data_IF_452292130075
#
_entry.id   IF_452292130075
#
_cell.length_a   1.000
_cell.length_b   1.000
_cell.length_c   1.000
_cell.angle_alpha   90.00
_cell.angle_beta   90.00
_cell.angle_gamma   90.00
#
_symmetry.space_group_name_H-M   'P 1'
#
loop_
_entity.id
_entity.type
_entity.pdbx_description
1 polymer ?
#
# COMPACT_ATOMS: atom_id res chain seq x y z
N UNK A 1 55.99 -41.22 -60.00
CA UNK A 1 55.47 -42.16 -60.41
C UNK A 1 54.33 -42.35 -59.58
N UNK A 2 53.11 -41.66 -59.30
CA UNK A 2 51.27 -42.22 -59.35
C UNK A 2 51.06 -42.32 -57.58
N UNK A 3 50.26 -41.34 -57.72
CA UNK A 3 48.93 -40.82 -56.49
C UNK A 3 48.35 -41.98 -56.59
N UNK A 4 46.97 -42.06 -55.46
CA UNK A 4 46.89 -41.35 -54.67
C UNK A 4 46.21 -41.84 -53.16
N UNK A 5 45.57 -41.39 -52.33
CA UNK A 5 43.85 -41.88 -52.06
C UNK A 5 43.73 -40.25 -50.95
N UNK A 6 42.52 -40.10 -50.84
CA UNK A 6 41.05 -39.10 -50.68
C UNK A 6 40.70 -39.73 -49.00
N UNK A 7 40.73 -39.12 -48.20
CA UNK A 7 39.85 -39.04 -47.07
C UNK A 7 39.18 -37.41 -46.46
N UNK A 8 38.22 -37.26 -46.49
CA UNK A 8 37.40 -36.41 -46.35
C UNK A 8 36.84 -37.12 -44.77
N UNK A 9 37.03 -36.02 -43.44
CA UNK A 9 36.67 -35.83 -42.57
C UNK A 9 35.32 -35.04 -41.96
N UNK A 10 34.42 -35.41 -42.10
CA UNK A 10 33.68 -34.39 -41.90
C UNK A 10 33.73 -33.76 -40.20
N UNK A 11 33.81 -32.40 -40.53
CA UNK A 11 33.82 -31.59 -38.97
C UNK A 11 31.89 -31.64 -38.80
N UNK A 12 31.69 -32.39 -37.81
CA UNK A 12 30.56 -32.24 -37.13
C UNK A 12 30.60 -31.79 -35.94
N UNK A 13 30.38 -30.43 -35.63
CA UNK A 13 30.36 -29.74 -34.35
C UNK A 13 28.82 -28.92 -33.95
N UNK A 14 28.74 -30.18 -33.37
CA UNK A 14 27.70 -30.16 -32.74
C UNK A 14 27.48 -28.71 -31.56
N UNK A 15 27.13 -27.67 -32.00
CA UNK A 15 26.86 -26.47 -30.73
C UNK A 15 25.20 -26.90 -30.53
N UNK A 16 25.41 -27.12 -29.13
CA UNK A 16 24.76 -27.31 -27.87
C UNK A 16 24.18 -26.00 -27.81
N UNK A 17 23.31 -25.49 -28.22
CA UNK A 17 22.55 -23.88 -28.24
C UNK A 17 21.63 -23.57 -26.76
N UNK A 18 22.81 -23.78 -25.79
CA UNK A 18 22.14 -23.61 -24.41
C UNK A 18 21.00 -22.58 -24.57
N UNK A 19 19.79 -22.38 -24.73
CA UNK A 19 18.64 -21.51 -24.40
C UNK A 19 18.72 -21.27 -22.70
N UNK A 20 19.37 -20.43 -22.50
CA UNK A 20 19.68 -19.43 -21.47
C UNK A 20 18.34 -18.68 -20.90
N UNK A 21 17.26 -19.29 -20.64
CA UNK A 21 16.24 -19.01 -20.14
C UNK A 21 16.49 -17.57 -19.19
N UNK A 22 16.28 -16.41 -19.47
CA UNK A 22 16.41 -15.25 -19.00
C UNK A 22 15.22 -15.05 -18.04
N UNK A 23 14.42 -16.50 -17.23
CA UNK A 23 13.29 -16.39 -16.20
C UNK A 23 13.43 -14.98 -15.64
N UNK A 24 13.11 -13.89 -15.63
CA UNK A 24 12.78 -12.57 -15.25
C UNK A 24 12.43 -13.16 -13.71
N UNK A 25 13.07 -12.91 -12.52
CA UNK A 25 12.88 -13.46 -11.24
C UNK A 25 11.42 -12.16 -11.29
N UNK A 26 10.39 -12.25 -10.80
CA UNK A 26 9.87 -11.32 -10.21
C UNK A 26 10.30 -10.60 -9.17
N UNK A 27 10.17 -9.18 -9.11
CA UNK A 27 10.77 -8.25 -8.01
C UNK A 27 10.28 -8.83 -6.90
N UNK A 28 10.72 -9.47 -6.02
CA UNK A 28 10.22 -9.89 -4.37
C UNK A 28 9.84 -8.68 -3.72
N UNK A 29 8.42 -8.50 -3.11
CA UNK A 29 7.65 -7.65 -2.36
C UNK A 29 7.53 -8.58 -1.32
N UNK A 30 7.88 -7.59 -0.30
CA UNK A 30 8.24 -7.99 1.21
C UNK A 30 6.93 -6.42 2.02
N UNK A 31 6.97 -6.82 3.06
CA UNK A 31 5.89 -6.37 4.33
C UNK A 31 6.98 -5.55 4.90
N UNK A 32 6.64 -4.27 5.24
CA UNK A 32 7.85 -3.83 6.35
C UNK A 32 6.88 -2.75 7.09
N UNK A 33 6.83 -2.76 8.65
CA UNK A 33 5.38 -2.15 9.72
C UNK A 33 6.31 -1.08 9.78
N UNK A 34 5.50 -0.35 10.27
CA UNK A 34 5.43 0.98 10.92
C UNK A 34 4.32 0.80 12.04
N UNK A 35 4.67 0.84 13.65
CA UNK A 35 3.87 1.23 14.56
C UNK A 35 3.41 2.23 14.46
N UNK A 36 1.98 2.64 14.06
CA UNK A 36 1.62 4.02 14.18
C UNK A 36 1.36 4.57 15.48
N UNK A 37 1.77 4.29 16.33
CA UNK A 37 1.09 4.22 18.11
C UNK A 37 2.41 3.86 18.94
N UNK A 38 3.77 3.40 18.69
CA UNK A 38 4.63 3.44 18.84
C UNK A 38 5.49 4.47 19.58
N UNK A 39 6.64 4.38 20.65
CA UNK A 39 7.85 5.26 20.51
C UNK A 39 8.61 6.02 19.53
N UNK A 40 8.30 5.35 18.74
CA UNK A 40 9.55 6.08 17.85
C UNK A 40 8.35 7.57 16.64
N UNK A 41 7.13 7.47 16.88
CA UNK A 41 6.28 8.57 16.87
C UNK A 41 7.08 9.45 17.39
N UNK A 42 7.14 10.57 16.39
CA UNK A 42 7.45 11.72 17.34
C UNK A 42 6.21 12.85 16.96
N UNK A 43 5.34 13.34 18.06
CA UNK A 43 4.62 14.12 17.99
C UNK A 43 5.08 15.79 17.97
N UNK A 44 4.68 16.39 16.86
CA UNK A 44 4.43 17.96 16.01
C UNK A 44 3.15 18.05 16.49
N UNK A 45 3.05 19.63 15.92
CA UNK A 45 1.99 20.81 15.83
C UNK A 45 1.93 21.19 14.62
N UNK A 46 0.71 20.88 13.74
CA UNK A 46 0.53 21.92 12.78
C UNK A 46 0.18 22.72 13.10
N UNK A 47 1.32 23.65 12.39
CA UNK A 47 1.48 25.03 12.74
C UNK A 47 0.28 26.44 11.63
N UNK A 48 -0.23 25.34 10.53
CA UNK A 48 -1.31 25.98 9.45
C UNK A 48 -2.53 25.98 9.95
N UNK A 49 -2.83 24.82 10.80
CA UNK A 49 -3.95 24.89 11.40
C UNK A 49 -3.95 26.06 12.33
N UNK A 50 -5.18 26.39 12.31
CA UNK A 50 -5.37 27.77 13.21
C UNK A 50 -5.78 26.71 14.68
N UNK A 51 -6.61 25.65 14.96
CA UNK A 51 -6.35 25.13 16.14
C UNK A 51 -4.86 24.37 17.00
N UNK A 52 -3.73 24.67 16.31
CA UNK A 52 -2.54 24.23 16.79
C UNK A 52 -2.73 22.54 16.43
N UNK A 53 -4.05 21.65 15.85
CA UNK A 53 -3.75 20.90 15.84
C UNK A 53 -2.55 19.14 15.77
N UNK A 54 -2.77 18.89 17.02
CA UNK A 54 -1.31 17.78 17.41
C UNK A 54 -1.37 16.74 16.35
N UNK A 55 -0.44 16.33 16.04
CA UNK A 55 -0.28 15.03 14.55
C UNK A 55 1.02 14.26 15.18
N UNK A 56 1.25 12.57 14.78
CA UNK A 56 2.11 11.89 15.36
C UNK A 56 2.73 11.54 13.82
N UNK A 57 4.00 12.24 13.59
CA UNK A 57 5.14 11.68 12.29
C UNK A 57 5.60 9.89 12.87
N UNK A 58 5.49 9.19 12.28
CA UNK A 58 5.94 8.10 12.36
C UNK A 58 7.10 8.03 11.01
N UNK A 59 8.12 7.17 11.46
CA UNK A 59 9.23 6.91 10.31
C UNK A 59 8.65 5.38 9.80
N UNK A 60 8.92 5.34 8.41
CA UNK A 60 8.49 4.74 7.31
C UNK A 60 9.80 4.65 6.35
N UNK A 61 10.11 3.12 5.65
CA UNK A 61 10.80 2.64 4.68
C UNK A 61 11.26 3.68 3.75
N UNK A 62 12.93 3.49 3.31
CA UNK A 62 13.13 4.36 1.86
C UNK A 62 13.13 5.64 2.46
N UNK A 63 12.82 6.56 3.29
CA UNK A 63 12.65 8.00 3.92
C UNK A 63 11.49 8.38 3.58
N UNK A 64 10.13 7.86 3.41
CA UNK A 64 9.03 8.03 3.72
C UNK A 64 8.77 8.49 4.97
N UNK A 65 7.30 8.68 5.52
CA UNK A 65 6.56 8.96 6.84
C UNK A 65 5.55 8.91 6.49
N UNK A 66 5.12 8.02 7.67
CA UNK A 66 3.08 8.33 8.17
C UNK A 66 3.05 9.77 8.92
N UNK A 67 2.18 10.36 8.46
CA UNK A 67 1.38 11.43 9.57
C UNK A 67 0.39 10.97 9.90
N UNK A 68 -0.23 10.85 11.34
CA UNK A 68 -1.37 10.10 11.71
C UNK A 68 -1.62 11.41 12.53
N UNK A 69 -3.24 11.82 11.91
CA UNK A 69 -3.76 13.12 12.61
C UNK A 69 -5.27 13.21 12.61
N UNK A 70 -5.87 13.38 14.07
CA UNK A 70 -7.37 13.76 13.69
C UNK A 70 -7.63 14.68 12.95
N UNK A 71 -9.12 14.29 11.84
CA UNK A 71 -9.69 15.13 10.57
C UNK A 71 -11.06 14.96 10.85
N UNK A 72 -11.79 16.05 10.89
CA UNK A 72 -13.29 16.06 11.10
C UNK A 72 -13.81 16.17 12.42
N UNK A 73 -14.69 15.10 12.73
CA UNK A 73 -15.10 15.45 14.16
C UNK A 73 -14.44 13.95 14.86
N UNK A 74 -13.37 14.35 14.74
CA UNK A 74 -12.10 13.55 15.73
C UNK A 74 -12.00 12.03 15.09
N UNK A 75 -11.79 12.08 13.89
CA UNK A 75 -11.66 10.65 13.09
C UNK A 75 -10.10 10.58 12.80
N UNK A 76 -9.63 9.56 13.00
CA UNK A 76 -7.92 9.18 12.21
C UNK A 76 -7.70 9.03 11.08
N UNK A 77 -6.92 9.44 10.44
CA UNK A 77 -6.61 9.05 9.24
C UNK A 77 -4.77 9.58 8.76
N UNK A 78 -4.35 8.50 7.82
CA UNK A 78 -2.67 9.08 7.60
C UNK A 78 -3.10 9.83 6.35
N UNK A 79 -1.95 10.73 6.29
CA UNK A 79 -1.17 11.34 5.47
C UNK A 79 0.11 10.35 4.77
N UNK A 80 0.87 10.15 3.78
CA UNK A 80 2.05 9.91 2.93
C UNK A 80 2.94 11.13 3.36
N UNK A 81 3.56 11.05 3.76
CA UNK A 81 4.70 11.82 3.26
C UNK A 81 6.06 11.51 2.73
N UNK A 82 6.30 11.62 1.62
CA UNK A 82 7.75 11.45 0.66
C UNK A 82 8.88 11.86 1.12
N UNK A 83 10.04 11.22 0.53
CA UNK A 83 11.54 11.64 1.09
C UNK A 83 11.75 13.12 0.56
N UNK A 84 10.87 13.50 -0.44
CA UNK A 84 10.88 14.94 -0.53
C UNK A 84 10.46 16.14 0.04
N UNK A 85 9.30 15.47 1.16
CA UNK A 85 8.63 16.27 2.07
C UNK A 85 7.04 16.90 1.34
N UNK A 86 7.04 16.13 0.36
CA UNK A 86 5.42 16.11 0.10
C UNK A 86 4.35 15.26 0.64
N UNK A 87 3.37 15.81 0.92
CA UNK A 87 2.17 15.24 1.82
C UNK A 87 1.62 14.91 1.04
N UNK A 88 0.67 13.68 0.78
CA UNK A 88 -0.67 13.04 0.32
C UNK A 88 -1.52 12.60 1.33
N UNK A 89 -2.64 13.01 1.84
CA UNK A 89 -3.70 12.68 2.53
C UNK A 89 -4.39 11.17 1.95
N UNK A 90 -5.14 10.51 2.65
CA UNK A 90 -5.11 9.43 1.97
C UNK A 90 -6.72 9.34 2.32
N UNK A 91 -7.08 10.49 3.30
CA UNK A 91 -8.67 10.62 3.02
C UNK A 91 -9.78 9.50 3.53
N UNK A 92 -9.43 8.54 4.79
CA UNK A 92 -9.89 7.30 4.98
C UNK A 92 -11.46 8.07 5.48
N UNK A 93 -11.48 9.02 6.08
CA UNK A 93 -13.07 9.58 6.32
C UNK A 93 -14.06 9.84 4.91
N UNK A 94 -13.45 9.91 4.19
CA UNK A 94 -14.00 10.11 2.26
C UNK A 94 -14.39 8.64 2.16
N UNK A 95 -13.64 8.02 2.00
CA UNK A 95 -12.73 7.02 0.83
C UNK A 95 -13.43 6.04 1.37
N UNK A 96 -12.61 5.58 3.13
CA UNK A 96 -12.64 4.32 3.56
C UNK A 96 -14.35 4.07 4.31
N UNK A 97 -14.35 5.11 5.32
CA UNK A 97 -15.48 4.82 5.98
C UNK A 97 -16.12 6.52 6.46
N UNK A 98 -17.28 6.67 6.25
CA UNK A 98 -17.75 7.96 6.83
C UNK A 98 -18.48 7.93 7.92
N UNK A 99 -18.55 6.83 8.90
CA UNK A 99 -18.72 6.57 10.15
C UNK A 99 -17.08 6.94 11.13
N UNK A 100 -17.52 7.06 12.23
CA UNK A 100 -16.81 7.19 13.47
C UNK A 100 -15.68 6.29 13.33
N UNK A 101 -14.23 6.75 13.24
CA UNK A 101 -13.43 5.80 13.03
C UNK A 101 -12.04 6.48 13.13
N UNK A 102 -11.10 5.34 13.75
CA UNK A 102 -10.24 5.11 14.38
C UNK A 102 -8.85 3.65 13.67
N UNK A 103 -7.38 4.11 13.83
CA UNK A 103 -6.91 3.55 13.25
C UNK A 103 -6.35 2.62 14.02
N UNK A 104 -6.14 1.35 13.54
CA UNK A 104 -5.25 0.29 14.60
C UNK A 104 -3.89 0.28 14.42
N UNK A 105 -2.96 -0.10 15.52
CA UNK A 105 -1.49 0.58 15.74
C UNK A 105 -0.32 0.14 14.68
N UNK A 106 -0.85 -1.07 13.72
CA UNK A 106 0.33 -0.50 12.68
C UNK A 106 -0.22 -0.47 11.14
N UNK A 107 0.45 0.00 10.33
CA UNK A 107 0.59 -0.16 9.03
C UNK A 107 1.74 -1.18 8.29
N UNK A 108 1.00 -1.44 7.24
CA UNK A 108 2.08 -2.63 6.50
C UNK A 108 2.27 -1.53 5.08
N UNK A 109 3.53 -1.48 4.94
CA UNK A 109 4.33 -1.56 3.57
C UNK A 109 4.86 -2.48 2.69
N UNK A 110 3.98 -1.97 1.78
CA UNK A 110 4.49 -2.87 0.22
C UNK A 110 5.42 -2.96 -0.16
N UNK A 111 7.11 -3.06 0.04
CA UNK A 111 8.05 -2.65 -0.75
C UNK A 111 9.22 -3.61 -1.60
N UNK A 112 8.95 -3.32 -2.50
CA UNK A 112 9.94 -3.75 -3.50
C UNK A 112 11.72 -3.10 -3.56
N UNK A 113 12.26 -3.96 -4.22
CA UNK A 113 13.77 -3.86 -4.42
C UNK A 113 13.58 -3.42 -5.87
N UNK A 114 13.95 -2.13 -6.06
CA UNK A 114 14.32 -1.90 -7.76
C UNK A 114 15.72 -1.25 -7.48
N UNK A 115 16.47 -1.55 -8.31
CA UNK A 115 17.66 -1.05 -8.88
C UNK A 115 18.92 -1.26 -7.11
N UNK A 116 18.65 -2.18 -6.50
CA UNK A 116 19.11 -2.70 -5.26
C UNK A 116 18.77 -1.35 -4.29
N UNK A 117 17.97 -0.75 -4.48
CA UNK A 117 16.85 0.12 -3.49
C UNK A 117 15.20 -0.06 -3.31
N UNK A 118 15.44 -0.21 -1.81
CA UNK A 118 14.12 -0.58 -1.15
C UNK A 118 13.18 0.66 -2.14
N UNK A 119 11.84 0.55 -2.52
CA UNK A 119 10.80 1.08 -2.66
C UNK A 119 9.78 0.85 -2.35
N UNK A 120 9.04 1.36 -2.02
CA UNK A 120 7.64 1.53 -1.16
C UNK A 120 6.71 1.48 -2.26
N UNK A 121 6.01 0.42 -2.49
CA UNK A 121 4.64 0.43 -3.43
C UNK A 121 3.30 0.71 -2.92
N UNK A 122 2.48 0.27 -1.67
CA UNK A 122 1.21 0.65 -1.54
C UNK A 122 1.46 0.37 0.10
N UNK A 123 0.48 1.08 0.77
CA UNK A 123 0.60 0.61 2.43
C UNK A 123 -0.77 0.26 2.42
N UNK A 124 -1.18 -0.85 3.72
CA UNK A 124 -2.40 -1.51 4.18
C UNK A 124 -2.65 -0.89 5.54
N UNK A 125 -3.37 -0.11 5.60
CA UNK A 125 -3.91 0.32 7.27
C UNK A 125 -5.18 -0.13 7.53
N UNK A 126 -5.04 -0.70 9.07
CA UNK A 126 -6.57 -1.22 9.34
C UNK A 126 -7.15 0.17 10.49
N UNK A 127 -8.75 0.11 9.36
CA UNK A 127 -9.70 1.23 9.89
C UNK A 127 -10.64 0.82 10.52
N UNK A 128 -10.58 1.35 12.03
CA UNK A 128 -12.29 0.73 12.98
C UNK A 128 -13.12 1.21 13.27
N UNK A 129 -14.28 0.81 12.67
CA UNK A 129 -15.81 1.83 12.28
C UNK A 129 -16.03 1.66 13.39
N UNK A 130 -16.99 2.77 13.54
CA UNK A 130 -18.23 2.62 14.96
C UNK A 130 -19.25 3.01 14.01
N UNK A 131 -20.14 2.21 14.05
CA UNK A 131 -21.93 2.40 13.01
C UNK A 131 -22.57 2.48 14.41
N UNK A 132 -22.61 2.12 15.39
CA UNK A 132 -23.69 1.58 16.33
C UNK A 132 -23.80 2.69 16.75
N UNK A 133 -24.94 3.45 16.86
CA UNK A 133 -25.16 4.59 17.62
C UNK A 133 -25.73 4.60 19.13
N UNK A 134 -26.30 3.18 19.91
CA UNK A 134 -26.80 3.10 20.57
C UNK A 134 -25.34 2.83 21.59
N UNK A 135 -24.66 2.18 21.12
CA UNK A 135 -22.89 2.23 21.82
C UNK A 135 -22.23 2.93 20.97
N UNK A 136 -21.29 3.81 20.88
CA UNK A 136 -20.22 4.45 20.19
C UNK A 136 -18.98 3.97 20.28
N UNK A 137 -18.57 3.65 21.30
CA UNK A 137 -17.55 3.32 21.67
C UNK A 137 -17.01 1.52 21.02
N UNK A 138 -18.20 0.86 20.23
CA UNK A 138 -18.03 -0.44 19.85
C UNK A 138 -17.39 -0.28 18.62
N UNK A 139 -16.81 -1.00 18.20
CA UNK A 139 -16.44 -1.74 16.51
C UNK A 139 -16.95 -1.94 16.48
N UNK A 140 -17.82 -2.06 15.23
CA UNK A 140 -18.71 -2.32 14.58
C UNK A 140 -17.97 -2.98 13.68
N UNK A 141 -16.90 -2.48 12.77
CA UNK A 141 -16.53 -2.76 11.55
C UNK A 141 -14.81 -2.68 11.42
N UNK A 142 -14.46 -2.98 11.38
CA UNK A 142 -12.44 -2.91 10.51
C UNK A 142 -12.41 -3.12 9.09
N UNK A 143 -11.74 -2.23 8.43
CA UNK A 143 -11.54 -2.33 7.28
C UNK A 143 -10.28 -2.27 6.97
N UNK A 144 -9.87 -3.06 5.75
CA UNK A 144 -8.17 -2.88 5.59
C UNK A 144 -7.91 -1.77 4.21
N UNK A 145 -7.48 -0.60 4.48
CA UNK A 145 -7.47 0.28 3.53
C UNK A 145 -6.53 0.16 2.72
N UNK A 146 -6.10 -0.03 1.86
CA UNK A 146 -5.12 -0.64 0.88
C UNK A 146 -4.81 0.79 -0.20
N UNK A 147 -3.82 1.42 -0.33
CA UNK A 147 -3.84 2.62 -0.70
C UNK A 147 -2.17 2.17 -1.66
N UNK A 148 -2.35 3.15 -2.97
CA UNK A 148 -0.97 3.03 -4.25
C UNK A 148 -0.25 3.69 -3.60
N UNK A 149 1.53 3.76 -3.78
CA UNK A 149 2.04 4.59 -3.30
C UNK A 149 3.02 4.62 -5.07
N UNK A 150 3.04 5.85 -5.33
CA UNK A 150 3.69 6.00 -6.95
C UNK A 150 4.26 7.68 -6.60
N UNK A 151 5.48 7.97 -7.38
CA UNK A 151 5.58 8.98 -7.71
C UNK A 151 4.71 10.24 -8.31
N UNK A 152 3.67 9.67 -8.52
CA UNK A 152 2.91 10.77 -9.00
C UNK A 152 1.25 10.82 -8.06
N UNK A 153 1.26 9.52 -7.81
CA UNK A 153 -0.17 9.60 -7.13
C UNK A 153 -0.39 8.93 -5.81
N UNK A 154 -0.43 9.38 -4.59
CA UNK A 154 -0.67 8.14 -3.74
C UNK A 154 -2.32 8.47 -2.85
N UNK A 155 -2.99 7.41 -2.94
CA UNK A 155 -4.40 7.46 -2.51
C UNK A 155 -4.45 6.04 -2.77
N UNK A 156 -6.44 5.79 -1.59
CA UNK A 156 -6.84 4.22 -1.28
C UNK A 156 -7.06 3.76 -2.76
N UNK A 157 -6.93 2.66 -2.88
CA UNK A 157 -7.72 2.08 -4.19
C UNK A 157 -8.39 0.96 -3.73
N UNK A 158 -8.45 0.48 -2.68
CA UNK A 158 -9.40 -0.49 -2.01
C UNK A 158 -9.72 -0.63 -0.50
N UNK A 159 -11.20 -0.66 -0.28
CA UNK A 159 -11.23 -1.12 0.88
C UNK A 159 -11.87 -2.14 0.65
N UNK A 160 -11.74 -3.21 1.67
CA UNK A 160 -11.94 -4.58 2.46
C UNK A 160 -12.07 -4.76 3.57
N UNK A 161 -13.37 -5.36 3.94
CA UNK A 161 -14.15 -5.58 5.16
C UNK A 161 -13.15 -6.72 5.95
N UNK A 162 -12.82 -6.56 7.13
CA UNK A 162 -11.66 -7.56 7.81
C UNK A 162 -12.09 -8.78 8.21
N UNK A 163 -13.47 -8.53 8.36
CA UNK A 163 -14.15 -9.95 8.73
C UNK A 163 -13.71 -11.11 8.11
N UNK A 164 -13.24 -12.01 9.05
CA UNK A 164 -12.37 -13.17 8.55
C UNK A 164 -10.77 -13.33 8.91
N UNK A 165 -10.02 -11.82 9.25
CA UNK A 165 -8.83 -11.57 8.67
C UNK A 165 -8.42 -12.14 7.68
N UNK A 166 -8.60 -11.52 6.48
CA UNK A 166 -8.04 -11.74 5.21
C UNK A 166 -6.43 -10.59 4.30
N UNK A 167 -5.34 -10.29 5.12
CA UNK A 167 -4.03 -9.98 5.27
C UNK A 167 -3.79 -10.38 3.96
N UNK A 168 -3.78 -11.77 3.30
CA UNK A 168 -3.34 -12.06 2.09
C UNK A 168 -4.12 -11.70 0.79
N UNK A 169 -5.14 -11.30 1.17
CA UNK A 169 -6.03 -10.42 -0.01
C UNK A 169 -5.69 -8.71 -0.33
N UNK A 170 -5.16 -8.50 0.88
CA UNK A 170 -5.31 -7.20 0.95
C UNK A 170 -3.56 -6.75 0.43
N UNK A 171 -2.66 -7.78 0.79
CA UNK A 171 -1.31 -7.58 0.40
C UNK A 171 -1.48 -7.85 -1.67
N UNK A 172 -2.09 -9.35 -2.02
CA UNK A 172 -2.34 -9.56 -3.33
C UNK A 172 -3.03 -8.05 -3.80
N UNK A 173 -3.57 -7.17 -3.33
CA UNK A 173 -4.31 -5.98 -4.10
C UNK A 173 -2.95 -4.92 -4.04
N UNK A 174 -2.43 -4.87 -2.67
CA UNK A 174 -1.45 -4.18 -2.68
C UNK A 174 -0.19 -4.32 -3.96
N UNK A 175 0.13 -5.44 -3.89
CA UNK A 175 1.19 -5.69 -4.51
C UNK A 175 1.11 -5.12 -6.08
N UNK A 176 -0.20 -4.86 -6.69
CA UNK A 176 -0.64 -4.97 -7.91
C UNK A 176 -1.10 -3.61 -7.48
N UNK A 177 -1.11 -2.12 -6.94
CA UNK A 177 -1.70 -0.90 -6.40
C UNK A 177 -1.28 0.22 -7.30
N UNK A 178 -0.18 -0.32 -8.17
CA UNK A 178 0.20 1.03 -8.98
C UNK A 178 0.08 1.01 -9.97
N UNK A 179 -1.11 0.24 -10.84
CA UNK A 179 -1.96 0.42 -11.64
C UNK A 179 -3.48 0.69 -11.59
N UNK A 180 -3.50 0.71 -10.40
CA UNK A 180 -4.94 0.46 -9.68
C UNK A 180 -5.50 1.94 -9.57
N UNK A 181 -6.91 2.39 -10.01
CA UNK A 181 -7.21 3.34 -10.27
C UNK A 181 -7.97 3.91 -8.52
N UNK A 182 -7.73 5.25 -8.08
CA UNK A 182 -8.35 5.94 -6.80
C UNK A 182 -9.47 5.47 -6.52
N UNK A 183 -9.91 4.96 -5.75
CA UNK A 183 -11.11 4.45 -4.79
C UNK A 183 -11.74 5.98 -4.94
N UNK A 184 -12.93 6.14 -5.26
CA UNK A 184 -14.04 7.65 -5.32
C UNK A 184 -14.45 7.62 -3.40
N UNK A 185 -14.61 8.45 -3.32
CA UNK A 185 -15.84 8.85 -1.75
C UNK A 185 -16.38 8.35 -1.72
N UNK A 186 -17.38 7.94 -0.50
CA UNK A 186 -18.16 6.36 -0.04
C UNK A 186 -19.45 7.67 -0.51
N UNK A 187 -20.42 6.71 -0.65
CA UNK A 187 -22.14 7.43 -1.01
C UNK A 187 -22.24 8.39 0.27
N UNK A 188 -22.86 9.10 0.15
CA UNK A 188 -23.61 9.97 1.80
C UNK A 188 -24.02 8.74 2.46
N UNK A 189 -24.12 8.52 3.42
CA UNK A 189 -25.17 7.63 4.63
C UNK A 189 -27.02 8.05 4.08
N UNK A 190 -27.37 6.69 4.02
CA UNK A 190 -28.69 6.56 3.59
C UNK A 190 -28.99 6.36 1.97
N UNK A 191 -28.11 6.76 1.32
CA UNK A 191 -28.63 6.22 -0.17
C UNK A 191 -28.01 4.49 -0.94
N UNK A 192 -28.17 3.67 0.19
CA UNK A 192 -27.63 2.66 -0.36
C UNK A 192 -29.24 1.90 0.12
N UNK A 193 -30.19 2.04 -0.39
CA UNK A 193 -31.23 1.37 -0.59
C UNK A 193 -32.14 1.71 -2.17
N UNK A 194 -31.50 1.69 -2.90
CA UNK A 194 -31.94 1.87 -4.33
C UNK A 194 -30.80 1.31 -5.65
N UNK A 195 -30.53 0.47 -5.17
CA UNK A 195 -30.13 -0.55 -6.29
C UNK A 195 -29.14 -2.22 -6.29
N UNK A 196 -30.77 -2.64 -5.96
CA UNK A 196 -30.99 -3.86 -6.31
C UNK A 196 -32.50 -4.53 -6.60
N UNK A 197 -33.23 -4.19 -7.54
CA UNK A 197 -34.01 -4.73 -8.19
C UNK A 197 -33.70 -6.08 -9.12
#
# INVERSE_FOLDING_TARGET
MQTPVIGLGLGCALLLAGCAGTGGTKPEIRSVFTDIRGGDCVKEIDKTDPNETPFLRCPGPAGYSLIVRQVDSGRESIEVMDPANRVHALNYQEVVTRSMSNLEGRAEWRVETKDGKPAPIALIARVQAREDTDNPEKVTRTFLAVAKVTAEEVCVTDRIDAAGQQPAEAQKLADTARTRQCAPAQPPPGSGGEAAR
#
